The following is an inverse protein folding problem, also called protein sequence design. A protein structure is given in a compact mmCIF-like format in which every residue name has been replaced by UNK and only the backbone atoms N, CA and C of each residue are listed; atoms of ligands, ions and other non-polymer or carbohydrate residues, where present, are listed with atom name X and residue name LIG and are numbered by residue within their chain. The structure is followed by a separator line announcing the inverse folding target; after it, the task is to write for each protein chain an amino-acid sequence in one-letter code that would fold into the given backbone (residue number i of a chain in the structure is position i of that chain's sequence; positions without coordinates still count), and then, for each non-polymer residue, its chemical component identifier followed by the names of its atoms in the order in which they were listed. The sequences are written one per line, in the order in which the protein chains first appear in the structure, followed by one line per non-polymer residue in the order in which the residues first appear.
data_IF_842499024674
#
_entry.id   IF_842499024674
#
_cell.length_a   1.000
_cell.length_b   1.000
_cell.length_c   1.000
_cell.angle_alpha   90.00
_cell.angle_beta   90.00
_cell.angle_gamma   90.00
#
_symmetry.space_group_name_H-M   'P 1'
#
loop_
_entity.id
_entity.type
_entity.pdbx_description
1 polymer ?
#
# COMPACT_ATOMS: atom_id res chain seq x y z
N UNK A 1 31.21 2.95 13.21
CA UNK A 1 31.01 4.47 13.04
C UNK A 1 30.06 4.85 12.48
N UNK A 2 28.96 5.11 12.32
CA UNK A 2 27.75 4.83 11.33
C UNK A 2 27.57 6.87 11.33
N UNK A 3 28.22 7.52 10.56
CA UNK A 3 28.39 8.96 10.01
C UNK A 3 26.98 9.61 9.74
N UNK A 4 26.22 10.35 11.00
CA UNK A 4 24.77 10.95 10.70
C UNK A 4 23.74 10.63 10.46
N UNK A 5 22.89 10.88 11.83
CA UNK A 5 21.26 10.31 11.49
C UNK A 5 21.00 10.66 10.30
N UNK A 6 20.74 9.73 9.21
CA UNK A 6 19.91 10.30 8.05
C UNK A 6 18.52 10.66 8.28
N UNK A 7 18.36 11.72 8.45
CA UNK A 7 16.55 12.27 8.88
C UNK A 7 15.98 12.33 7.49
N UNK A 8 14.70 11.37 7.97
CA UNK A 8 13.42 10.88 6.89
C UNK A 8 12.67 12.18 6.60
N UNK A 9 11.76 11.96 5.19
CA UNK A 9 11.13 12.96 5.48
C UNK A 9 9.37 11.46 4.73
N UNK A 10 8.86 11.86 5.54
CA UNK A 10 7.26 10.90 4.93
C UNK A 10 6.06 11.61 4.69
N UNK A 11 6.09 11.82 3.21
CA UNK A 11 4.85 12.37 2.63
C UNK A 11 3.76 11.32 3.05
N UNK A 12 3.08 11.83 3.89
CA UNK A 12 1.50 10.86 4.20
C UNK A 12 0.87 11.23 3.37
N UNK A 13 0.00 10.15 2.54
CA UNK A 13 -1.31 9.93 2.02
C UNK A 13 -2.20 9.18 3.17
N UNK A 14 -3.10 8.61 2.64
CA UNK A 14 -4.05 8.09 3.06
C UNK A 14 -4.05 6.97 3.85
N UNK A 15 -4.75 5.91 4.12
CA UNK A 15 -5.18 4.85 5.23
C UNK A 15 -3.91 4.64 6.02
N UNK A 16 -3.45 3.13 6.38
CA UNK A 16 -2.57 2.76 7.54
C UNK A 16 -1.58 3.18 7.04
N UNK A 17 -0.93 3.44 5.96
CA UNK A 17 0.41 2.72 5.52
C UNK A 17 1.71 4.30 6.10
N UNK A 18 0.73 5.48 6.68
CA UNK A 18 1.54 6.35 6.91
C UNK A 18 2.00 5.81 8.61
N UNK A 19 1.34 5.55 8.96
CA UNK A 19 1.63 5.25 10.58
C UNK A 19 2.41 4.12 10.51
N UNK A 20 2.30 2.72 9.59
CA UNK A 20 3.63 1.79 9.29
C UNK A 20 4.89 2.51 9.40
N UNK A 21 5.06 3.25 8.41
CA UNK A 21 6.19 4.04 8.21
C UNK A 21 6.58 5.12 9.82
N UNK A 22 5.78 5.74 10.34
CA UNK A 22 6.02 5.93 11.57
C UNK A 22 6.23 4.82 12.70
N UNK A 23 5.48 3.75 12.84
CA UNK A 23 6.16 2.49 13.52
C UNK A 23 7.57 2.09 13.45
N UNK A 24 8.02 1.78 12.45
CA UNK A 24 9.18 1.82 11.62
C UNK A 24 9.90 2.38 11.98
N UNK A 25 9.83 3.56 11.66
CA UNK A 25 11.21 4.83 12.23
C UNK A 25 11.39 4.50 13.58
N UNK A 26 10.26 4.85 14.53
CA UNK A 26 10.15 4.05 15.85
C UNK A 26 11.13 3.36 16.30
N UNK A 27 10.97 1.91 15.29
CA UNK A 27 11.80 0.81 16.14
C UNK A 27 13.02 0.60 15.71
N UNK A 28 13.60 1.47 14.19
CA UNK A 28 14.61 1.70 14.20
C UNK A 28 15.34 3.00 14.77
N UNK A 29 15.03 3.95 15.30
CA UNK A 29 15.07 5.02 15.84
C UNK A 29 15.75 5.91 15.03
N UNK A 30 15.39 5.79 13.85
CA UNK A 30 14.83 7.01 12.57
C UNK A 30 14.35 8.53 12.80
N UNK A 31 15.22 9.22 12.91
CA UNK A 31 14.27 10.80 13.04
C UNK A 31 13.73 11.16 11.21
N UNK A 32 12.33 11.44 12.00
CA UNK A 32 11.44 11.61 10.51
C UNK A 32 10.77 12.86 10.60
N UNK A 33 10.16 13.57 9.41
CA UNK A 33 9.60 14.67 9.21
C UNK A 33 8.10 14.25 8.49
N UNK A 34 7.15 14.63 9.29
CA UNK A 34 6.44 14.23 8.42
C UNK A 34 5.32 15.30 7.24
N UNK A 35 5.23 15.28 6.12
CA UNK A 35 4.58 16.19 5.50
C UNK A 35 3.19 15.39 5.53
N UNK A 36 1.98 15.92 5.62
CA UNK A 36 0.28 15.37 6.27
C UNK A 36 -0.25 16.16 4.87
N UNK A 37 -1.00 15.75 4.10
CA UNK A 37 -2.09 15.73 3.14
C UNK A 37 -3.27 15.74 3.80
N UNK A 38 -3.55 17.33 3.96
CA UNK A 38 -5.08 17.39 5.00
C UNK A 38 -6.01 17.10 4.49
N UNK A 39 -6.37 16.20 3.13
CA UNK A 39 -7.74 15.48 2.64
C UNK A 39 -7.43 14.16 2.52
N UNK A 40 -6.16 14.00 3.17
CA UNK A 40 -5.83 12.59 2.68
C UNK A 40 -5.21 11.77 3.97
N UNK A 41 -4.26 12.08 4.91
CA UNK A 41 -3.79 11.85 6.22
C UNK A 41 -4.82 11.87 6.94
N UNK A 42 -5.50 10.75 7.56
CA UNK A 42 -5.91 10.91 9.34
C UNK A 42 -5.37 11.66 10.04
N UNK A 43 -5.73 12.74 10.94
CA UNK A 43 -5.56 13.69 11.92
C UNK A 43 -4.82 12.79 13.02
N UNK A 44 -4.92 11.43 13.11
CA UNK A 44 -4.64 10.94 14.38
C UNK A 44 -2.76 10.74 13.98
N UNK A 45 -2.19 11.01 12.77
CA UNK A 45 -0.56 11.31 12.59
C UNK A 45 0.12 12.19 13.50
N UNK A 46 -0.74 12.89 13.63
CA UNK A 46 -0.29 14.23 14.58
C UNK A 46 0.26 14.23 15.91
N UNK A 47 -0.31 13.08 16.75
CA UNK A 47 -0.36 12.96 17.82
C UNK A 47 1.15 11.56 17.65
N UNK A 48 1.89 11.63 16.62
CA UNK A 48 2.54 10.12 16.32
C UNK A 48 3.71 10.35 17.04
N UNK A 49 4.48 11.20 17.46
CA UNK A 49 5.79 11.67 18.69
C UNK A 49 6.48 12.57 17.44
N UNK A 50 6.58 12.65 15.96
CA UNK A 50 7.13 13.72 14.90
C UNK A 50 7.10 14.84 14.65
N UNK A 51 7.56 15.45 14.40
CA UNK A 51 7.50 17.00 13.31
C UNK A 51 6.44 16.55 12.53
N UNK A 52 5.21 16.70 12.74
CA UNK A 52 3.81 17.09 11.57
C UNK A 52 3.44 18.19 10.38
N UNK A 53 3.86 18.62 9.59
CA UNK A 53 3.51 19.99 8.81
C UNK A 53 2.32 19.03 8.19
N UNK A 54 1.30 20.10 7.66
CA UNK A 54 0.09 19.51 6.92
C UNK A 54 -0.08 20.96 6.12
N UNK A 55 -0.12 19.89 4.75
CA UNK A 55 0.37 20.59 2.65
C UNK A 55 -1.58 20.27 2.46
N UNK A 56 -1.91 21.10 1.82
CA UNK A 56 -2.20 20.58 0.34
C UNK A 56 -1.36 19.84 -0.88
N UNK A 57 -2.69 19.20 -1.38
CA UNK A 57 -1.71 18.39 -2.55
C UNK A 57 -0.77 19.47 -3.07
N UNK A 58 -1.29 19.90 -3.83
CA UNK A 58 -0.74 20.61 -4.59
C UNK A 58 0.54 21.47 -4.25
N UNK A 59 0.83 21.66 -3.34
CA UNK A 59 1.65 22.60 -2.18
C UNK A 59 3.27 21.73 -2.80
N UNK A 60 3.88 21.32 -3.54
CA UNK A 60 5.10 20.39 -4.18
C UNK A 60 6.59 21.43 -3.82
N UNK A 61 6.53 22.83 -3.74
CA UNK A 61 7.40 23.76 -3.89
C UNK A 61 7.11 23.85 -1.86
N UNK A 62 6.13 24.19 -1.32
CA UNK A 62 6.11 24.53 0.28
C UNK A 62 6.39 22.88 1.11
N UNK A 63 6.20 21.83 0.44
CA UNK A 63 6.63 20.29 1.10
C UNK A 63 8.50 20.79 0.92
N UNK A 64 8.79 20.59 -0.57
CA UNK A 64 10.25 20.62 -0.25
C UNK A 64 11.05 21.87 0.44
N UNK A 65 10.68 22.75 0.61
CA UNK A 65 10.89 24.06 1.72
C UNK A 65 10.78 23.53 2.82
N UNK A 66 10.02 22.83 3.07
CA UNK A 66 10.10 22.23 5.01
C UNK A 66 11.38 20.61 4.98
N UNK A 67 11.12 20.10 3.78
CA UNK A 67 11.97 19.01 4.00
C UNK A 67 13.53 19.12 4.35
N UNK A 68 13.47 20.72 3.10
CA UNK A 68 15.37 21.22 2.99
C UNK A 68 15.39 22.00 4.48
N UNK A 69 14.61 22.63 4.62
CA UNK A 69 14.60 23.68 6.54
C UNK A 69 15.11 22.51 7.51
N UNK A 70 14.58 21.51 7.44
CA UNK A 70 14.26 20.25 8.35
C UNK A 70 15.53 19.11 8.38
N UNK A 71 16.19 19.65 7.14
CA UNK A 71 17.65 18.83 6.96
C UNK A 71 17.63 17.18 6.48
N UNK A 72 15.86 17.26 5.44
CA UNK A 72 15.72 16.22 5.00
C UNK A 72 16.20 15.71 3.83
N UNK A 73 16.76 14.62 3.80
CA UNK A 73 17.35 14.21 2.19
C UNK A 73 17.28 12.85 1.63
N UNK A 74 16.41 11.97 2.29
CA UNK A 74 15.59 11.16 2.08
C UNK A 74 13.92 10.97 2.10
N UNK A 75 13.35 11.29 1.02
CA UNK A 75 11.66 10.92 1.73
C UNK A 75 11.50 9.45 1.20
N UNK A 76 9.97 8.98 2.01
CA UNK A 76 9.22 7.88 1.55
C UNK A 76 7.76 8.65 1.54
N UNK A 77 7.14 7.65 0.72
CA UNK A 77 5.74 7.88 0.37
C UNK A 77 4.86 7.25 0.76
N UNK A 78 3.66 7.13 1.93
CA UNK A 78 3.09 6.29 2.18
C UNK A 78 1.35 6.71 1.52
N UNK A 79 1.03 5.58 1.77
CA UNK A 79 -0.76 5.95 1.53
C UNK A 79 -1.16 6.02 0.02
N UNK A 80 -2.58 5.91 -0.23
CA UNK A 80 -3.01 6.45 -1.07
C UNK A 80 -3.05 7.75 -1.78
N UNK A 81 -3.31 8.42 -2.75
CA UNK A 81 -4.14 9.59 -2.62
C UNK A 81 -5.05 9.73 -4.11
N UNK A 82 -6.19 10.12 -3.83
CA UNK A 82 -7.19 9.64 -4.63
C UNK A 82 -6.88 11.13 -5.92
N UNK A 83 -7.11 10.55 -6.87
CA UNK A 83 -6.98 11.13 -8.08
C UNK A 83 -7.80 12.41 -8.61
N UNK A 84 -9.22 12.33 -8.00
CA UNK A 84 -9.89 13.47 -7.95
C UNK A 84 -9.46 14.68 -7.21
N UNK A 85 -7.87 13.93 -6.19
CA UNK A 85 -7.76 15.29 -5.28
C UNK A 85 -7.14 16.38 -5.70
N UNK A 86 -6.34 15.47 -6.84
CA UNK A 86 -5.44 16.32 -7.51
C UNK A 86 -5.50 17.38 -8.43
N UNK A 87 -6.77 17.29 -8.97
CA UNK A 87 -7.77 18.47 -9.45
C UNK A 87 -8.61 18.94 -8.89
N UNK A 88 -8.72 19.08 -7.76
CA UNK A 88 -9.28 19.30 -6.61
C UNK A 88 -8.65 21.01 -5.82
N UNK A 89 -9.56 21.77 -4.88
CA UNK A 89 -9.96 22.85 -5.03
C UNK A 89 -8.65 23.53 -3.86
N UNK A 90 -7.31 22.58 -3.79
CA UNK A 90 -6.12 22.98 -3.00
C UNK A 90 -5.29 23.34 -4.47
N UNK A 91 -5.25 25.42 -4.78
CA UNK A 91 -4.13 25.83 -5.39
C UNK A 91 -3.22 25.52 -5.60
N UNK A 92 -2.25 24.55 -6.40
CA UNK A 92 -1.08 24.42 -6.70
C UNK A 92 -0.47 25.33 -7.28
N UNK A 93 1.00 25.04 -6.32
CA UNK A 93 2.11 26.23 -5.93
C UNK A 93 2.71 26.13 -7.22
N UNK A 94 3.12 27.16 -7.71
CA UNK A 94 4.44 26.88 -8.71
C UNK A 94 5.13 26.20 -9.33
N UNK A 95 5.50 25.46 -8.14
CA UNK A 95 6.30 24.38 -8.57
C UNK A 95 5.90 23.41 -9.58
N UNK A 96 4.75 23.29 -8.49
CA UNK A 96 3.40 21.55 -8.95
C UNK A 96 3.18 22.48 -10.57
N UNK A 97 2.87 23.41 -10.76
CA UNK A 97 2.15 23.61 -11.94
C UNK A 97 2.83 23.96 -12.91
N UNK A 98 4.49 24.50 -12.73
CA UNK A 98 5.38 23.45 -13.72
C UNK A 98 5.72 22.42 -14.05
N UNK A 99 5.52 21.33 -12.84
CA UNK A 99 6.06 20.18 -13.24
C UNK A 99 4.55 19.66 -13.88
N UNK A 100 3.45 19.69 -13.55
CA UNK A 100 2.17 19.63 -14.30
C UNK A 100 2.28 19.61 -15.58
N UNK A 101 2.83 21.25 -16.33
CA UNK A 101 2.64 21.62 -18.00
C UNK A 101 3.82 20.84 -18.83
N UNK A 102 5.25 20.06 -17.56
CA UNK A 102 6.21 19.18 -18.49
C UNK A 102 5.78 17.90 -18.37
N UNK A 103 4.27 17.56 -18.28
CA UNK A 103 3.75 16.25 -18.49
C UNK A 103 3.40 16.08 -19.58
N UNK A 104 3.73 14.71 -20.26
CA UNK A 104 2.89 14.88 -21.52
C UNK A 104 1.79 13.58 -21.35
N UNK A 105 1.57 13.36 -20.40
CA UNK A 105 0.28 13.05 -19.85
C UNK A 105 0.18 12.67 -18.38
N UNK A 106 -1.38 12.96 -17.56
CA UNK A 106 -1.49 13.40 -16.52
C UNK A 106 -2.29 11.70 -15.76
N UNK A 107 -1.37 10.45 -16.05
CA UNK A 107 -2.08 9.40 -15.44
C UNK A 107 -1.16 9.27 -14.00
N UNK A 108 -1.45 8.11 -13.33
CA UNK A 108 -0.76 8.11 -11.62
C UNK A 108 0.76 8.16 -12.46
N UNK A 109 0.99 7.36 -13.09
CA UNK A 109 2.70 6.99 -13.24
C UNK A 109 3.52 8.16 -13.54
N UNK A 110 3.32 9.07 -14.49
CA UNK A 110 3.53 9.86 -14.68
C UNK A 110 3.68 11.24 -13.94
N UNK A 111 2.31 11.58 -13.00
CA UNK A 111 1.96 12.72 -11.90
C UNK A 111 3.02 12.12 -10.71
N UNK A 112 3.21 10.69 -9.97
CA UNK A 112 4.32 10.35 -9.48
C UNK A 112 5.72 10.61 -9.41
N UNK A 113 5.82 9.74 -11.07
CA UNK A 113 7.63 10.49 -11.84
C UNK A 113 7.75 11.74 -11.64
N UNK A 114 6.80 11.98 -12.42
CA UNK A 114 7.12 14.50 -12.14
C UNK A 114 7.50 14.52 -10.51
N UNK A 115 6.85 14.11 -9.60
CA UNK A 115 6.97 14.40 -8.46
C UNK A 115 8.02 13.95 -7.86
N UNK A 116 8.68 12.82 -8.09
CA UNK A 116 10.02 12.36 -7.94
C UNK A 116 11.05 13.14 -8.43
N UNK A 117 10.75 13.05 -9.43
CA UNK A 117 11.92 14.13 -10.14
C UNK A 117 12.10 15.24 -9.71
N UNK A 118 11.25 16.04 -9.58
CA UNK A 118 11.29 17.42 -8.89
C UNK A 118 11.82 17.61 -7.54
N UNK A 119 11.53 16.57 -6.24
CA UNK A 119 12.36 15.79 -5.31
C UNK A 119 13.65 16.23 -5.83
N UNK A 120 14.09 15.30 -6.28
CA UNK A 120 15.50 14.97 -7.12
C UNK A 120 16.11 15.87 -7.15
N UNK A 121 15.51 17.07 -8.43
CA UNK A 121 15.96 18.25 -8.31
C UNK A 121 16.34 18.98 -7.48
N UNK A 122 16.00 18.97 -6.07
CA UNK A 122 16.11 20.08 -4.95
C UNK A 122 16.86 18.55 -4.10
N UNK A 123 17.42 18.18 -4.30
CA UNK A 123 18.51 16.80 -3.40
C UNK A 123 17.65 16.32 -2.73
N UNK A 124 16.27 15.64 -2.87
CA UNK A 124 15.75 15.07 -2.00
C UNK A 124 15.27 13.83 -2.82
N UNK A 125 15.90 12.63 -2.64
CA UNK A 125 15.72 11.62 -2.83
C UNK A 125 14.88 10.51 -2.54
N UNK A 126 13.66 10.42 -3.11
CA UNK A 126 12.46 9.15 -3.13
C UNK A 126 13.10 7.71 -2.82
N UNK A 127 13.18 7.26 -1.53
CA UNK A 127 13.69 6.09 -1.02
C UNK A 127 12.62 4.99 -1.36
N UNK A 128 12.84 3.64 -1.51
CA UNK A 128 12.22 2.55 -1.20
C UNK A 128 11.35 2.35 0.01
N UNK A 129 10.35 2.81 0.14
CA UNK A 129 9.22 2.29 1.60
C UNK A 129 9.83 0.86 1.71
N UNK A 130 9.66 -0.33 0.96
CA UNK A 130 9.98 -1.40 1.39
C UNK A 130 11.27 -1.82 2.23
N UNK A 131 12.48 -0.94 2.13
CA UNK A 131 13.51 -0.97 3.05
C UNK A 131 13.82 -0.58 4.25
N UNK A 132 12.54 0.18 4.70
CA UNK A 132 12.07 0.30 6.28
C UNK A 132 10.95 -0.70 6.49
N UNK A 133 10.48 -1.58 5.71
CA UNK A 133 9.30 -2.25 5.85
C UNK A 133 9.69 -3.87 5.88
N UNK A 134 10.90 -4.35 5.48
CA UNK A 134 11.31 -5.80 4.98
C UNK A 134 10.89 -6.69 6.52
N UNK A 135 11.01 -5.81 7.76
CA UNK A 135 9.99 -6.89 9.04
C UNK A 135 8.46 -7.44 8.33
N UNK A 136 7.54 -6.22 8.07
CA UNK A 136 6.44 -6.42 7.28
C UNK A 136 6.09 -7.71 5.99
N UNK A 137 7.33 -7.81 5.79
CA UNK A 137 7.12 -8.43 4.25
C UNK A 137 7.49 -10.39 4.32
N UNK A 138 6.27 -10.60 4.28
CA UNK A 138 6.41 -11.97 4.41
C UNK A 138 7.26 -12.83 3.57
N UNK A 139 8.10 -14.15 4.07
CA UNK A 139 8.42 -14.97 3.66
C UNK A 139 7.69 -15.90 2.92
N UNK A 140 8.60 -16.84 1.78
CA UNK A 140 7.44 -17.56 1.15
C UNK A 140 6.94 -18.47 1.70
N UNK A 141 5.64 -19.07 2.26
CA UNK A 141 5.07 -20.43 2.75
C UNK A 141 4.12 -19.59 3.36
N UNK A 142 3.26 -20.47 4.31
CA UNK A 142 2.11 -20.49 5.12
C UNK A 142 2.67 -19.64 6.39
N UNK A 143 1.66 -18.48 6.50
CA UNK A 143 1.96 -17.75 7.56
C UNK A 143 0.84 -18.24 8.98
N UNK A 144 -0.27 -18.82 9.02
CA UNK A 144 -1.46 -19.48 9.80
C UNK A 144 -0.79 -20.81 9.68
N UNK A 145 -1.63 -21.39 11.09
CA UNK A 145 -1.38 -22.82 11.66
C UNK A 145 -2.28 -23.47 10.55
N UNK A 146 -2.97 -23.54 9.25
CA UNK A 146 -3.35 -24.39 8.37
C UNK A 146 -2.85 -23.76 7.31
N UNK A 147 -2.43 -24.33 6.36
CA UNK A 147 -2.05 -24.18 4.79
C UNK A 147 -3.19 -24.00 3.96
N UNK A 148 -3.52 -23.72 2.94
CA UNK A 148 -4.65 -24.21 2.22
C UNK A 148 -4.98 -25.57 1.87
N UNK A 149 -6.59 -25.97 1.73
CA UNK A 149 -6.74 -27.16 1.44
C UNK A 149 -6.92 -27.70 -0.33
N UNK A 150 -7.14 -28.50 -0.01
CA UNK A 150 -7.32 -29.02 -1.83
C UNK A 150 -8.32 -28.22 -2.82
N UNK A 151 -9.39 -27.65 -2.41
CA UNK A 151 -10.17 -26.57 -3.15
C UNK A 151 -9.79 -25.33 -3.04
N UNK A 152 -9.13 -24.77 -1.77
CA UNK A 152 -8.92 -23.36 -1.87
C UNK A 152 -7.04 -22.99 -2.60
N UNK A 153 -6.56 -24.56 -3.05
CA UNK A 153 -5.51 -24.70 -3.65
C UNK A 153 -5.34 -24.75 -4.96
N UNK A 154 -6.51 -25.17 -5.68
CA UNK A 154 -7.64 -24.96 -6.81
C UNK A 154 -8.21 -23.87 -7.12
N UNK A 155 -8.45 -23.00 -6.63
CA UNK A 155 -8.61 -21.78 -6.68
C UNK A 155 -7.78 -20.76 -7.13
N UNK A 156 -6.39 -21.26 -5.73
CA UNK A 156 -5.54 -20.30 -6.34
C UNK A 156 -4.93 -20.59 -7.68
N UNK A 157 -4.59 -22.12 -7.94
CA UNK A 157 -3.83 -22.27 -9.20
C UNK A 157 -4.65 -21.85 -10.46
N UNK A 158 -6.46 -21.63 -10.10
CA UNK A 158 -6.93 -20.95 -11.59
C UNK A 158 -6.69 -19.44 -11.50
N UNK A 159 -6.64 -18.92 -10.50
CA UNK A 159 -6.99 -17.72 -10.06
C UNK A 159 -5.86 -16.66 -10.37
N UNK A 160 -4.70 -17.19 -9.72
CA UNK A 160 -3.43 -16.35 -9.68
C UNK A 160 -2.84 -16.20 -10.80
N UNK A 161 -3.19 -16.90 -11.85
CA UNK A 161 -2.96 -16.16 -13.39
C UNK A 161 -3.83 -15.47 -14.01
N UNK A 162 -5.04 -15.26 -13.42
CA UNK A 162 -5.99 -14.05 -13.69
C UNK A 162 -5.98 -12.91 -13.07
N UNK A 163 -5.67 -13.04 -11.98
CA UNK A 163 -5.11 -12.07 -10.92
C UNK A 163 -3.99 -10.92 -11.27
N UNK A 164 -2.80 -11.86 -12.04
CA UNK A 164 -1.80 -11.42 -12.71
C UNK A 164 -1.95 -10.32 -14.04
N UNK A 165 -2.76 -11.02 -14.99
CA UNK A 165 -2.84 -10.26 -15.47
C UNK A 165 -3.79 -8.95 -15.69
N UNK A 166 -5.34 -8.84 -14.77
CA UNK A 166 -5.75 -7.61 -14.51
C UNK A 166 -4.92 -6.76 -13.78
N UNK A 167 -3.79 -7.06 -13.07
CA UNK A 167 -3.15 -6.31 -12.64
C UNK A 167 -1.94 -5.61 -13.17
N UNK A 168 -1.97 -6.50 -14.56
CA UNK A 168 -1.03 -5.59 -15.57
C UNK A 168 -1.59 -5.19 -16.25
N UNK A 169 -3.02 -5.22 -16.59
CA UNK A 169 -3.87 -4.02 -17.07
C UNK A 169 -3.84 -2.67 -16.05
N UNK A 170 -3.56 -2.33 -14.83
CA UNK A 170 -3.32 -1.65 -13.70
C UNK A 170 -5.44 -1.54 -13.31
N UNK A 171 -5.88 -2.11 -13.48
CA UNK A 171 -7.35 -2.72 -13.10
C UNK A 171 -7.18 -2.49 -11.24
N UNK A 172 -6.98 -3.73 -11.21
CA UNK A 172 -6.80 -3.79 -9.41
C UNK A 172 -5.70 -5.10 -9.48
N UNK A 173 -5.38 -5.38 -7.86
CA UNK A 173 -4.37 -6.43 -7.54
C UNK A 173 -5.39 -7.17 -6.89
N UNK A 174 -6.66 -7.58 -6.61
CA UNK A 174 -6.88 -9.05 -5.59
C UNK A 174 -8.26 -9.29 -6.71
N UNK A 175 -8.34 -10.37 -6.73
CA UNK A 175 -9.64 -11.13 -7.06
C UNK A 175 -10.25 -12.22 -5.71
N UNK A 176 -11.62 -12.26 -6.13
CA UNK A 176 -11.95 -13.03 -5.00
C UNK A 176 -12.65 -14.75 -6.00
N UNK A 177 -11.91 -15.65 -5.70
CA UNK A 177 -12.88 -17.12 -6.41
C UNK A 177 -13.16 -17.91 -5.65
N UNK A 178 -14.47 -18.99 -5.96
CA UNK A 178 -14.77 -19.77 -5.46
C UNK A 178 -15.11 -20.96 -6.68
N UNK A 179 -14.43 -22.42 -6.36
CA UNK A 179 -14.53 -23.37 -6.83
C UNK A 179 -14.61 -22.84 -8.84
N UNK A 180 -13.34 -22.59 -8.89
CA UNK A 180 -12.61 -21.80 -10.19
C UNK A 180 -13.60 -21.11 -11.10
N UNK A 181 -14.09 -19.92 -10.21
CA UNK A 181 -15.08 -19.25 -10.86
C UNK A 181 -14.40 -17.68 -10.24
N UNK A 182 -14.56 -16.35 -11.00
CA UNK A 182 -13.92 -15.21 -10.34
C UNK A 182 -15.15 -14.60 -10.27
N UNK A 183 -15.62 -14.64 -8.73
CA UNK A 183 -16.76 -14.27 -7.84
C UNK A 183 -16.93 -12.25 -8.49
N UNK A 184 -15.69 -11.91 -7.65
CA UNK A 184 -15.15 -10.40 -8.06
C UNK A 184 -13.70 -10.14 -8.55
N UNK A 185 -13.47 -8.94 -9.24
CA UNK A 185 -12.20 -8.39 -9.20
C UNK A 185 -12.11 -7.21 -8.58
N UNK A 186 -11.34 -7.25 -7.78
CA UNK A 186 -10.99 -5.44 -7.88
C UNK A 186 -10.61 -4.26 -8.73
N UNK A 187 -11.14 -3.37 -8.23
CA UNK A 187 -11.06 -2.18 -9.24
C UNK A 187 -10.62 -0.87 -8.29
N UNK A 188 -11.53 -0.17 -8.34
CA UNK A 188 -11.40 1.47 -7.70
C UNK A 188 -12.14 1.51 -6.47
N UNK A 189 -12.91 0.73 -6.02
CA UNK A 189 -13.24 0.07 -5.21
C UNK A 189 -12.58 -0.03 -3.64
N UNK A 190 -11.17 -0.91 -4.60
CA UNK A 190 -10.62 -1.14 -3.02
C UNK A 190 -10.93 -2.70 -2.77
N UNK A 191 -9.98 -3.40 -2.29
CA UNK A 191 -9.79 -4.78 -2.06
C UNK A 191 -11.10 -4.87 -0.50
N UNK A 192 -10.90 -4.17 0.48
CA UNK A 192 -12.07 -4.51 1.54
C UNK A 192 -13.65 -4.43 0.73
N UNK A 193 -13.82 -3.42 0.29
CA UNK A 193 -15.20 -3.42 -0.88
C UNK A 193 -15.18 -4.49 -2.02
N UNK A 194 -14.02 -5.21 -2.65
CA UNK A 194 -14.00 -6.11 -3.68
C UNK A 194 -14.59 -7.27 -2.92
N UNK A 195 -14.11 -7.45 -1.48
CA UNK A 195 -14.54 -8.77 -0.59
C UNK A 195 -16.24 -9.05 -0.49
N UNK A 196 -16.44 -7.73 0.12
CA UNK A 196 -17.89 -7.24 0.35
C UNK A 196 -18.45 -7.47 -0.61
N UNK A 197 -18.21 -7.35 -1.63
CA UNK A 197 -19.24 -7.63 -2.66
C UNK A 197 -19.38 -9.17 -3.20
N UNK A 198 -17.56 -9.70 -2.91
CA UNK A 198 -17.77 -11.16 -3.46
C UNK A 198 -18.80 -12.00 -2.53
N UNK A 199 -18.58 -11.92 -0.94
CA UNK A 199 -19.69 -11.91 0.15
C UNK A 199 -20.78 -11.58 -0.51
N UNK A 200 -21.33 -10.73 -0.71
CA UNK A 200 -22.79 -10.49 -1.21
C UNK A 200 -23.18 -11.85 -2.47
N UNK A 201 -22.48 -11.99 -3.41
CA UNK A 201 -22.54 -12.82 -4.75
C UNK A 201 -22.30 -14.13 -4.25
N UNK A 202 -21.51 -14.21 -3.19
CA UNK A 202 -21.20 -16.07 -3.01
C UNK A 202 -22.22 -16.45 -2.03
N UNK A 203 -22.81 -15.87 -1.65
CA UNK A 203 -23.68 -16.27 -0.47
C UNK A 203 -23.00 -16.68 0.93
N UNK A 204 -21.67 -15.72 0.89
CA UNK A 204 -20.56 -15.69 1.64
C UNK A 204 -20.07 -17.07 2.71
N UNK A 205 -19.58 -18.26 1.28
CA UNK A 205 -19.11 -19.09 1.66
C UNK A 205 -17.98 -19.54 0.84
N UNK A 206 -16.77 -20.15 1.42
CA UNK A 206 -15.52 -20.74 0.73
C UNK A 206 -15.30 -19.79 -0.66
N UNK A 207 -15.00 -18.52 0.10
CA UNK A 207 -14.10 -17.84 -0.55
C UNK A 207 -13.01 -17.27 -0.58
N UNK A 208 -11.99 -17.84 -1.68
CA UNK A 208 -10.57 -17.67 -1.82
C UNK A 208 -10.21 -16.22 -2.19
N UNK A 209 -9.21 -15.79 -1.44
CA UNK A 209 -8.66 -14.05 -1.98
C UNK A 209 -7.62 -14.21 -2.40
N UNK A 210 -6.88 -13.51 -3.33
CA UNK A 210 -5.73 -13.94 -3.88
C UNK A 210 -5.75 -12.45 -3.99
N UNK A 211 -4.38 -12.23 -3.63
CA UNK A 211 -4.03 -10.65 -4.06
C UNK A 211 -2.53 -10.50 -4.49
N UNK A 212 -2.36 -10.39 -5.71
CA UNK A 212 -0.78 -10.07 -6.22
C UNK A 212 -0.29 -8.63 -6.78
N UNK A 213 0.83 -8.41 -6.76
CA UNK A 213 1.91 -7.40 -7.05
C UNK A 213 1.59 -6.92 -8.75
N UNK A 214 1.52 -6.07 -9.29
CA UNK A 214 1.51 -5.85 -10.37
C UNK A 214 2.82 -6.45 -11.10
N UNK A 215 3.25 -6.75 -12.39
CA UNK A 215 4.11 -7.27 -13.28
C UNK A 215 5.14 -5.37 -13.24
N UNK A 216 6.63 -5.88 -12.57
CA UNK A 216 7.40 -4.78 -12.77
C UNK A 216 6.93 -3.65 -11.63
N UNK A 217 6.35 -3.91 -10.39
CA UNK A 217 6.28 -2.85 -8.94
C UNK A 217 6.53 -1.83 -8.56
N UNK A 218 6.43 -0.73 -8.61
CA UNK A 218 7.44 0.46 -7.94
C UNK A 218 7.34 0.38 -6.37
N UNK A 219 8.19 -0.43 -5.76
CA UNK A 219 8.13 -0.49 -4.54
C UNK A 219 8.66 0.85 -3.41
N UNK A 220 8.68 1.76 -4.48
CA UNK A 220 8.63 2.96 -3.58
C UNK A 220 7.15 3.79 -3.38
N UNK A 221 6.26 2.99 -3.84
CA UNK A 221 4.78 3.76 -3.93
C UNK A 221 3.45 2.91 -3.90
N UNK A 222 3.94 1.72 -4.61
CA UNK A 222 2.40 0.80 -4.99
C UNK A 222 2.56 -0.52 -4.56
N UNK A 223 3.17 -0.59 -3.07
CA UNK A 223 2.88 -1.77 -2.50
C UNK A 223 1.75 -2.25 -2.07
N UNK A 224 1.76 -3.01 -2.50
CA UNK A 224 0.10 -4.00 -1.48
C UNK A 224 0.10 -4.21 0.01
N UNK A 225 -1.32 -3.68 0.19
CA UNK A 225 -1.34 -4.00 2.04
C UNK A 225 -2.38 -4.76 2.01
N UNK A 226 -2.01 -5.72 3.18
CA UNK A 226 -3.14 -6.68 3.68
C UNK A 226 -3.01 -6.44 5.41
N UNK A 227 -4.00 -5.74 6.19
CA UNK A 227 -4.57 -5.74 7.53
C UNK A 227 -5.59 -6.60 8.22
N UNK A 228 -5.79 -5.74 9.40
CA UNK A 228 -6.84 -6.91 10.38
C UNK A 228 -8.09 -6.51 9.43
N UNK A 229 -8.17 -5.47 9.18
CA UNK A 229 -9.80 -5.12 8.16
C UNK A 229 -9.67 -5.75 7.17
N UNK A 230 -9.18 -6.22 6.38
CA UNK A 230 -9.17 -7.15 5.60
C UNK A 230 -9.33 -8.53 6.09
N UNK A 231 -9.03 -9.09 6.92
CA UNK A 231 -9.16 -10.45 7.73
C UNK A 231 -10.94 -10.25 8.63
N UNK A 232 -11.06 -9.30 9.04
CA UNK A 232 -12.65 -9.33 9.59
C UNK A 232 -13.53 -9.36 8.63
N UNK A 233 -13.18 -8.40 7.21
CA UNK A 233 -13.95 -8.17 6.06
C UNK A 233 -14.03 -10.27 5.67
N UNK A 234 -12.91 -10.75 5.38
CA UNK A 234 -12.69 -12.09 4.96
C UNK A 234 -13.86 -12.79 6.00
N UNK A 235 -13.77 -13.27 6.98
CA UNK A 235 -14.53 -13.54 8.20
C UNK A 235 -16.35 -13.66 7.82
N UNK A 236 -16.61 -11.80 8.02
CA UNK A 236 -18.00 -11.48 7.58
C UNK A 236 -18.50 -12.06 6.09
N UNK A 237 -17.47 -12.27 5.63
CA UNK A 237 -17.88 -12.95 4.04
C UNK A 237 -17.80 -14.22 3.84
N UNK A 238 -17.17 -14.98 5.00
CA UNK A 238 -17.04 -16.21 4.72
C UNK A 238 -16.04 -16.78 3.57
N UNK A 239 -15.01 -15.90 3.68
CA UNK A 239 -13.77 -16.32 3.22
C UNK A 239 -12.77 -17.20 4.42
N UNK A 240 -12.18 -18.21 3.50
CA UNK A 240 -11.70 -19.38 4.19
C UNK A 240 -9.61 -19.13 3.67
N UNK A 241 -9.61 -18.29 2.26
CA UNK A 241 -7.76 -18.33 2.45
C UNK A 241 -7.52 -17.02 1.73
N UNK A 242 -6.79 -16.47 1.92
CA UNK A 242 -6.11 -15.50 1.76
C UNK A 242 -4.16 -16.02 0.89
N UNK A 243 -4.50 -16.06 -0.67
CA UNK A 243 -3.16 -15.89 -1.31
C UNK A 243 -2.45 -14.49 -1.49
N UNK A 244 -0.64 -14.33 -1.08
CA UNK A 244 -0.85 -13.01 -1.22
C UNK A 244 1.29 -13.32 -1.96
N UNK A 245 1.55 -12.20 -2.77
CA UNK A 245 2.93 -12.37 -2.92
C UNK A 245 3.99 -12.14 -1.99
N UNK A 246 4.77 -13.26 -1.50
CA UNK A 246 5.76 -13.13 -0.31
C UNK A 246 6.69 -11.90 -1.32
N UNK A 247 7.07 -10.89 -0.05
CA UNK A 247 8.22 -9.96 -0.97
C UNK A 247 7.43 -8.99 -1.02
N UNK A 248 6.25 -9.13 -1.63
CA UNK A 248 6.20 -8.08 -1.93
C UNK A 248 4.30 -7.32 -1.43
N UNK A 249 4.02 -7.73 -0.93
CA UNK A 249 2.63 -7.68 -0.13
C UNK A 249 3.49 -7.01 1.18
N UNK A 250 2.24 -5.86 2.22
CA UNK A 250 2.57 -5.49 3.23
C UNK A 250 1.49 -6.76 4.16
N UNK A 251 2.21 -7.05 5.48
CA UNK A 251 1.37 -7.39 6.04
C UNK A 251 1.17 -6.28 7.22
N UNK A 252 -0.03 -6.07 7.98
CA UNK A 252 0.04 -5.02 8.71
C UNK A 252 -0.39 -5.97 9.90
N UNK A 253 0.25 -4.91 11.05
CA UNK A 253 -0.10 -5.94 12.35
C UNK A 253 -0.05 -7.57 12.19
N UNK A 254 1.22 -8.01 11.67
CA UNK A 254 1.29 -9.59 11.58
C UNK A 254 1.00 -10.28 12.70
N UNK A 255 1.12 -10.05 13.56
CA UNK A 255 0.86 -10.93 14.58
C UNK A 255 -0.24 -10.92 14.87
N UNK A 256 -1.36 -10.22 15.07
CA UNK A 256 -2.45 -9.72 15.72
C UNK A 256 -3.33 -10.23 14.15
N UNK A 257 -3.17 -10.12 12.81
CA UNK A 257 -3.40 -10.84 11.32
C UNK A 257 -3.65 -12.51 10.98
N UNK A 258 -2.19 -12.66 11.59
CA UNK A 258 -2.36 -14.48 11.92
C UNK A 258 -3.14 -14.69 13.24
N UNK A 259 -2.90 -14.56 14.10
CA UNK A 259 -3.79 -14.59 15.44
C UNK A 259 -6.11 -14.76 14.97
N UNK A 260 -6.02 -13.70 14.48
CA UNK A 260 -6.98 -13.97 13.86
C UNK A 260 -7.67 -14.47 13.29
N UNK A 261 -6.76 -14.83 12.09
CA UNK A 261 -7.16 -15.78 10.68
C UNK A 261 -7.18 -16.89 11.37
N UNK A 262 -5.87 -17.33 12.46
CA UNK A 262 -5.76 -19.07 13.36
C UNK A 262 -7.03 -19.27 13.81
N UNK A 263 -7.96 -17.53 14.65
CA UNK A 263 -8.96 -18.28 15.12
C UNK A 263 -10.10 -18.31 14.48
N UNK A 264 -10.07 -18.13 13.14
CA UNK A 264 -11.62 -18.32 12.22
C UNK A 264 -11.09 -19.37 11.16
N UNK A 265 -9.97 -19.87 11.33
CA UNK A 265 -9.64 -20.98 10.39
C UNK A 265 -9.54 -20.34 9.35
N UNK A 266 -8.78 -19.57 8.73
CA UNK A 266 -8.70 -18.56 7.81
C UNK A 266 -6.91 -19.04 7.55
N UNK A 267 -6.48 -19.82 6.46
CA UNK A 267 -5.76 -19.94 5.72
C UNK A 267 -5.19 -18.42 4.88
N UNK A 268 -4.07 -18.26 5.34
CA UNK A 268 -2.71 -16.93 5.14
C UNK A 268 -1.58 -17.71 4.43
N UNK A 269 -1.38 -17.81 2.84
CA UNK A 269 -0.32 -17.88 2.49
C UNK A 269 0.08 -17.42 1.45
N UNK A 270 1.87 -16.89 1.85
CA UNK A 270 2.76 -15.57 0.94
C UNK A 270 3.37 -16.74 -0.47
N UNK A 271 3.56 -16.72 -1.74
CA UNK A 271 3.88 -17.52 -2.21
C UNK A 271 4.59 -16.60 -3.23
N UNK A 272 5.90 -17.50 -3.58
CA UNK A 272 7.15 -16.60 -4.44
C UNK A 272 6.03 -16.13 -5.45
N UNK A 273 7.16 -14.71 -6.36
CA UNK A 273 6.24 -14.38 -7.14
C UNK A 273 6.84 -15.63 -8.69
N UNK A 274 5.83 -16.26 -8.76
CA UNK A 274 5.38 -17.13 -10.20
C UNK A 274 6.38 -16.34 -11.56
N UNK A 275 7.39 -17.00 -12.02
CA UNK A 275 8.15 -16.97 -13.16
C UNK A 275 7.29 -16.52 -14.11
#
# INVERSE_FOLDING_TARGET
MTNGEDKFGLIAGNGSFPFLVVESAKRQNLDLVIAAIREETDPKIASCGYPVYWLGLGQLGKLIRIFRKSGVRKAIMAGQVKHVSIFGSSFPDLTMIRMLAGLQQKNTDSLIGGVANVLEEAGITLVNSAALLKPYLPAPGTLTSRGLDASEQADVDYGRPLARQIAAMDIGQTIVVRDRAVVAVEAMEGTDAAIQRAGALGNRRNLTIIKVSKPRQDMRFDIPVVGLETIRNMIECGATALCIDAGLTLLFDREEVVATADRHGIAIVALPEAD
#
